data_IF_299838002709
#
_entry.id   IF_299838002709
#
_cell.length_a   1.000
_cell.length_b   1.000
_cell.length_c   1.000
_cell.angle_alpha   90.00
_cell.angle_beta   90.00
_cell.angle_gamma   90.00
#
_symmetry.space_group_name_H-M   'P 1'
#
loop_
_entity.id
_entity.type
_entity.pdbx_description
1 polymer ?
#
# COMPACT_ATOMS: atom_id res chain seq x y z
N UNK A 1 69.75 9.32 44.67
CA UNK A 1 68.78 10.51 45.20
C UNK A 1 68.31 10.49 44.31
N UNK A 2 66.75 10.10 43.65
CA UNK A 2 65.52 9.32 45.61
C UNK A 2 64.54 8.33 44.84
N UNK A 3 64.25 7.63 45.31
CA UNK A 3 62.52 7.33 46.08
C UNK A 3 61.92 8.06 45.44
N UNK A 4 60.65 7.25 45.41
CA UNK A 4 59.80 6.46 45.98
C UNK A 4 57.87 6.52 45.63
N UNK A 5 57.64 5.74 45.07
CA UNK A 5 56.12 5.29 45.23
C UNK A 5 55.43 4.33 44.18
N UNK A 6 55.14 2.85 44.69
CA UNK A 6 54.59 2.17 45.76
C UNK A 6 52.91 1.84 44.58
N UNK A 7 53.11 0.61 44.62
CA UNK A 7 51.56 -0.20 45.28
C UNK A 7 50.65 -0.44 44.24
N UNK A 8 51.13 -2.08 43.30
CA UNK A 8 50.40 -3.44 44.12
C UNK A 8 48.79 -3.40 44.07
N UNK A 9 48.54 -4.94 43.54
CA UNK A 9 47.29 -5.40 43.84
C UNK A 9 46.52 -5.27 42.57
N UNK A 10 46.34 -6.50 41.73
CA UNK A 10 45.79 -7.93 42.05
C UNK A 10 45.90 -8.63 41.06
N UNK A 11 47.29 -9.62 41.37
CA UNK A 11 47.62 -10.79 40.65
C UNK A 11 46.47 -11.96 40.98
N UNK A 12 45.36 -12.34 40.25
CA UNK A 12 44.87 -13.86 41.10
C UNK A 12 45.55 -15.12 39.58
N UNK A 13 46.47 -15.33 40.59
CA UNK A 13 47.16 -16.49 39.88
C UNK A 13 45.96 -18.05 40.19
N UNK A 14 45.59 -18.51 39.20
CA UNK A 14 45.00 -19.80 39.83
C UNK A 14 45.72 -21.09 39.16
N UNK A 15 45.73 -21.89 40.60
CA UNK A 15 46.67 -22.79 39.83
C UNK A 15 46.28 -24.74 40.20
N UNK A 16 46.64 -25.37 39.20
CA UNK A 16 46.54 -26.76 39.53
C UNK A 16 46.75 -27.69 38.03
N UNK A 17 47.37 -28.11 37.63
CA UNK A 17 48.77 -29.20 38.23
C UNK A 17 47.39 -30.40 37.32
N UNK A 18 48.02 -31.22 36.58
CA UNK A 18 49.81 -32.05 36.26
C UNK A 18 50.20 -32.63 35.21
N UNK A 19 51.03 -32.49 34.96
CA UNK A 19 51.89 -33.46 33.66
C UNK A 19 51.45 -34.65 33.67
N UNK A 20 51.45 -35.09 32.25
CA UNK A 20 52.98 -36.00 31.43
C UNK A 20 52.27 -36.18 30.24
N UNK A 21 53.63 -35.60 29.49
CA UNK A 21 54.31 -36.37 28.15
C UNK A 21 53.59 -36.15 26.94
N UNK A 22 54.26 -35.95 26.00
CA UNK A 22 54.71 -35.64 24.26
C UNK A 22 54.48 -34.82 23.48
N UNK A 23 54.90 -34.00 23.00
CA UNK A 23 54.81 -33.15 21.52
C UNK A 23 53.45 -32.20 21.01
N UNK A 24 54.45 -31.03 20.78
CA UNK A 24 54.01 -30.32 19.99
C UNK A 24 52.88 -29.36 19.87
N UNK A 25 52.55 -28.00 19.47
CA UNK A 25 51.85 -26.90 19.14
C UNK A 25 51.08 -25.90 19.85
N UNK A 26 51.74 -25.01 20.03
CA UNK A 26 50.72 -23.43 19.77
C UNK A 26 49.91 -23.27 20.51
N UNK A 27 50.10 -22.74 21.85
CA UNK A 27 48.91 -21.52 22.53
C UNK A 27 48.81 -20.02 22.40
N UNK A 28 48.24 -19.32 21.53
CA UNK A 28 47.94 -18.18 21.05
C UNK A 28 46.95 -17.66 22.02
N UNK A 29 47.45 -17.37 23.52
CA UNK A 29 46.48 -16.46 24.15
C UNK A 29 45.91 -14.80 23.61
N UNK A 30 45.09 -15.44 22.79
CA UNK A 30 44.15 -14.08 22.10
C UNK A 30 43.50 -12.76 23.28
N UNK A 31 44.27 -11.98 24.00
CA UNK A 31 43.80 -11.17 24.61
C UNK A 31 43.10 -10.03 23.79
N UNK A 32 41.45 -10.19 23.73
CA UNK A 32 40.54 -9.32 23.33
C UNK A 32 40.52 -7.91 24.10
N UNK A 33 40.97 -6.82 23.41
CA UNK A 33 41.20 -5.51 23.81
C UNK A 33 40.08 -4.90 24.05
N UNK A 34 39.64 -4.05 25.06
CA UNK A 34 38.43 -3.47 25.41
C UNK A 34 37.54 -2.77 24.45
N UNK A 35 38.68 -2.54 23.16
CA UNK A 35 37.86 -1.63 22.28
C UNK A 35 37.75 -2.87 21.24
N UNK A 36 38.29 -3.60 20.86
CA UNK A 36 37.49 -4.90 19.99
C UNK A 36 36.45 -4.88 21.02
N UNK A 37 35.74 -5.44 21.81
CA UNK A 37 34.71 -6.18 22.71
C UNK A 37 33.74 -5.01 22.68
N UNK A 38 34.14 -3.74 22.60
CA UNK A 38 33.20 -2.42 22.45
C UNK A 38 32.81 -2.45 20.39
N UNK A 39 33.73 -2.42 19.78
CA UNK A 39 33.37 -2.51 18.44
C UNK A 39 32.66 -3.74 18.20
N UNK A 40 33.09 -4.98 18.51
CA UNK A 40 31.78 -6.31 18.26
C UNK A 40 30.45 -5.85 19.06
N UNK A 41 30.45 -5.44 19.95
CA UNK A 41 29.16 -4.57 20.53
C UNK A 41 28.53 -3.79 19.84
N UNK A 42 29.09 -2.25 19.25
CA UNK A 42 28.79 -1.99 18.08
C UNK A 42 28.00 -2.09 16.85
N UNK A 43 29.44 -3.42 16.44
CA UNK A 43 28.95 -4.23 15.15
C UNK A 43 27.46 -4.63 15.34
N UNK A 44 27.42 -5.59 16.73
CA UNK A 44 26.17 -6.65 16.94
C UNK A 44 25.06 -5.31 16.87
N UNK A 45 25.36 -4.33 17.70
CA UNK A 45 23.85 -3.78 17.80
C UNK A 45 23.41 -2.83 16.21
N UNK A 46 24.51 -2.73 15.66
CA UNK A 46 24.35 -2.12 14.04
C UNK A 46 23.99 -3.48 13.35
N UNK A 47 23.91 -4.35 13.93
CA UNK A 47 23.25 -5.66 12.98
C UNK A 47 22.01 -5.92 13.37
N UNK A 48 21.81 -5.60 14.85
CA UNK A 48 20.33 -5.86 15.57
C UNK A 48 19.12 -4.93 14.56
N UNK A 49 19.72 -3.51 14.50
CA UNK A 49 19.00 -2.48 13.92
C UNK A 49 18.65 -2.93 12.27
N UNK A 50 19.31 -3.17 11.97
CA UNK A 50 19.49 -3.57 10.26
C UNK A 50 18.36 -4.68 10.37
N UNK A 51 18.61 -5.70 11.04
CA UNK A 51 17.64 -7.08 11.33
C UNK A 51 16.16 -6.83 11.58
N UNK A 52 15.83 -5.71 12.28
CA UNK A 52 14.58 -5.10 13.17
C UNK A 52 14.07 -4.31 12.11
N UNK A 53 14.08 -3.92 10.56
CA UNK A 53 13.24 -3.26 9.93
C UNK A 53 12.35 -4.43 9.17
N UNK A 54 11.76 -4.97 10.13
CA UNK A 54 10.79 -6.38 9.70
C UNK A 54 9.92 -6.09 8.72
N UNK A 55 9.96 -6.28 7.49
CA UNK A 55 8.71 -6.76 6.85
C UNK A 55 7.47 -6.85 7.71
N UNK A 56 6.82 -5.62 7.61
CA UNK A 56 5.33 -6.12 8.55
C UNK A 56 4.71 -7.25 7.60
N UNK A 57 4.40 -8.27 8.06
CA UNK A 57 3.47 -9.02 6.95
C UNK A 57 1.95 -8.71 7.49
N UNK A 58 1.55 -8.09 6.37
CA UNK A 58 0.23 -7.30 5.93
C UNK A 58 -0.70 -8.83 5.98
N UNK A 59 -2.23 -8.40 5.90
CA UNK A 59 -3.27 -9.62 5.66
C UNK A 59 -2.99 -9.96 4.20
N UNK A 60 -1.61 -10.57 3.94
CA UNK A 60 -1.54 -11.62 2.81
C UNK A 60 -0.48 -11.05 1.65
N UNK A 61 0.19 -9.71 1.77
CA UNK A 61 1.20 -9.44 1.08
C UNK A 61 2.23 -8.90 1.95
N UNK A 62 3.71 -9.13 1.81
CA UNK A 62 4.47 -8.32 2.37
C UNK A 62 5.36 -7.20 2.13
N UNK A 63 4.94 -5.91 3.39
CA UNK A 63 5.03 -5.28 3.21
C UNK A 63 6.16 -4.70 3.84
N UNK A 64 7.13 -4.17 2.94
CA UNK A 64 8.19 -3.21 3.03
C UNK A 64 8.18 -1.40 3.59
N UNK A 65 8.85 -1.34 3.79
CA UNK A 65 8.61 0.63 4.81
C UNK A 65 8.43 1.52 3.59
N UNK A 66 8.45 0.80 2.22
CA UNK A 66 8.27 1.59 0.90
C UNK A 66 7.17 1.21 0.21
N UNK A 67 6.59 0.41 0.23
CA UNK A 67 5.01 -0.29 0.10
C UNK A 67 4.02 0.98 0.50
N UNK A 68 3.02 1.44 -0.27
CA UNK A 68 1.49 1.97 0.50
C UNK A 68 1.04 1.09 0.86
N UNK A 69 0.43 1.74 1.66
CA UNK A 69 -0.27 0.77 2.56
C UNK A 69 -1.54 0.06 2.27
N UNK A 70 -2.22 0.35 1.00
CA UNK A 70 -3.27 -0.49 0.00
C UNK A 70 -2.84 -1.58 -0.36
N UNK A 71 -1.38 -1.64 -0.48
CA UNK A 71 -0.82 -2.73 -1.44
C UNK A 71 -0.44 -3.91 -0.16
N UNK A 72 -0.90 -3.01 1.25
CA UNK A 72 -0.97 -4.35 2.54
C UNK A 72 -1.59 -4.91 2.85
N UNK A 73 -3.06 -4.49 2.04
CA UNK A 73 -4.46 -4.96 2.93
C UNK A 73 -4.61 -5.86 1.54
N UNK A 74 -4.87 -6.84 1.74
CA UNK A 74 -5.53 -7.67 0.43
C UNK A 74 -7.01 -7.11 0.11
N UNK A 75 -7.67 -6.88 0.72
CA UNK A 75 -9.18 -6.48 0.50
C UNK A 75 -8.83 -5.26 0.10
N UNK A 76 -8.54 -4.44 0.85
CA UNK A 76 -8.33 -2.56 -0.16
C UNK A 76 -7.11 -3.22 -1.21
N UNK A 77 -6.87 -4.00 -1.75
CA UNK A 77 -5.57 -4.05 -2.80
C UNK A 77 -6.98 -4.46 -4.03
N UNK A 78 -7.67 -5.77 -3.53
CA UNK A 78 -8.58 -6.30 -5.00
C UNK A 78 -9.87 -5.37 -4.88
N UNK A 79 -9.88 -4.89 -3.52
CA UNK A 79 -11.25 -3.69 -4.65
C UNK A 79 -10.67 -2.41 -5.32
N UNK A 80 -9.49 -2.01 -5.51
CA UNK A 80 -8.45 -1.10 -6.19
C UNK A 80 -8.50 -1.96 -7.56
N UNK A 81 -8.19 -3.22 -7.43
CA UNK A 81 -7.61 -4.06 -9.01
C UNK A 81 -9.43 -4.37 -9.56
N UNK A 82 -10.31 -4.55 -8.72
CA UNK A 82 -11.55 -4.72 -9.61
C UNK A 82 -12.86 -4.07 -8.77
N UNK A 83 -12.67 -2.51 -9.69
CA UNK A 83 -12.96 -1.00 -8.90
C UNK A 83 -14.60 -2.00 -9.71
N UNK A 84 -15.48 -1.30 -8.53
CA UNK A 84 -16.81 -1.08 -8.79
C UNK A 84 -18.02 -0.40 -10.17
N UNK A 85 -18.45 -1.59 -11.06
CA UNK A 85 -19.10 -0.70 -12.05
C UNK A 85 -19.53 0.58 -11.48
N UNK A 86 -19.56 2.04 -12.35
CA UNK A 86 -20.49 2.68 -12.17
C UNK A 86 -21.69 3.02 -11.46
N UNK A 87 -22.04 1.95 -12.96
CA UNK A 87 -23.71 1.84 -12.73
C UNK A 87 -24.06 1.20 -11.57
N UNK A 88 -23.35 0.23 -10.55
CA UNK A 88 -23.62 -0.31 -9.20
C UNK A 88 -23.97 0.93 -8.29
N UNK A 89 -23.58 1.94 -8.44
CA UNK A 89 -23.87 3.14 -7.49
C UNK A 89 -25.57 3.69 -7.75
N UNK A 90 -25.91 3.20 -8.92
CA UNK A 90 -27.23 3.46 -8.81
C UNK A 90 -28.26 2.53 -8.58
N UNK A 91 -28.88 3.03 -8.04
CA UNK A 91 -30.32 2.17 -6.86
C UNK A 91 -31.65 2.22 -7.21
N UNK A 92 -32.44 1.28 -7.68
CA UNK A 92 -33.40 0.96 -7.34
C UNK A 92 -34.06 0.17 -7.00
N UNK A 93 -35.10 0.36 -5.93
CA UNK A 93 -35.72 -0.76 -5.27
C UNK A 93 -36.71 -1.67 -6.63
N UNK A 94 -36.31 -3.17 -6.27
CA UNK A 94 -37.17 -4.26 -7.08
C UNK A 94 -36.68 -4.22 -8.28
N UNK A 95 -35.09 -4.39 -8.84
CA UNK A 95 -34.65 -3.73 -10.09
C UNK A 95 -33.20 -4.48 -9.85
N UNK A 96 -33.21 -5.88 -10.72
CA UNK A 96 -32.32 -6.71 -11.41
C UNK A 96 -30.95 -5.81 -11.59
N UNK A 97 -29.67 -6.29 -11.31
CA UNK A 97 -28.70 -5.75 -12.15
C UNK A 97 -28.65 -5.87 -14.04
N UNK A 98 -29.38 -6.63 -14.41
CA UNK A 98 -29.41 -6.67 -15.92
C UNK A 98 -30.29 -5.54 -16.29
N UNK A 99 -31.49 -5.57 -15.71
CA UNK A 99 -32.42 -4.38 -15.99
C UNK A 99 -32.19 -3.01 -16.09
N UNK A 100 -31.44 -2.91 -14.66
CA UNK A 100 -30.44 -1.67 -14.69
C UNK A 100 -29.55 -1.46 -16.03
N UNK A 101 -28.34 -2.08 -16.29
CA UNK A 101 -27.92 -2.51 -17.28
C UNK A 101 -28.20 -1.51 -18.92
N UNK A 102 -29.34 -2.20 -18.84
CA UNK A 102 -30.07 -2.33 -19.83
C UNK A 102 -30.80 -0.86 -19.63
N UNK A 103 -31.37 -0.41 -18.58
CA UNK A 103 -31.86 0.79 -18.55
C UNK A 103 -30.75 2.17 -19.00
N UNK A 104 -29.49 1.76 -18.28
CA UNK A 104 -28.45 2.85 -18.95
C UNK A 104 -28.26 2.62 -20.38
N UNK A 105 -28.31 1.63 -21.08
CA UNK A 105 -28.15 1.59 -22.49
C UNK A 105 -29.81 2.00 -22.99
N UNK A 106 -30.52 2.38 -22.45
CA UNK A 106 -31.67 2.94 -23.02
C UNK A 106 -31.62 4.36 -23.01
N UNK A 107 -30.86 4.83 -21.62
CA UNK A 107 -30.31 6.07 -21.47
C UNK A 107 -29.51 7.30 -22.04
N UNK A 108 -29.09 5.81 -23.79
CA UNK A 108 -27.69 5.87 -24.19
C UNK A 108 -26.24 5.73 -24.07
N UNK A 109 -26.05 5.34 -22.54
CA UNK A 109 -24.90 4.83 -21.98
C UNK A 109 -24.49 3.44 -22.20
N UNK A 110 -23.25 2.85 -21.81
CA UNK A 110 -22.83 1.84 -22.22
C UNK A 110 -23.97 0.89 -21.45
N UNK A 111 -23.71 -0.63 -21.84
CA UNK A 111 -24.09 -1.86 -21.10
C UNK A 111 -23.21 -2.04 -19.94
N UNK A 112 -23.65 -2.89 -18.38
CA UNK A 112 -22.98 -2.93 -17.65
C UNK A 112 -22.00 -1.90 -17.29
N UNK A 113 -20.08 -3.03 -17.32
CA UNK A 113 -19.36 -1.93 -16.59
C UNK A 113 -18.82 -1.15 -17.69
N UNK A 114 -19.22 -1.21 -18.61
CA UNK A 114 -19.29 -0.02 -20.04
C UNK A 114 -20.42 1.31 -19.72
N UNK A 115 -21.31 1.32 -18.68
CA UNK A 115 -21.99 2.22 -17.92
C UNK A 115 -21.48 3.82 -17.18
N UNK A 116 -21.51 4.88 -17.66
CA UNK A 116 -22.18 5.30 -18.77
C UNK A 116 -21.65 5.56 -20.35
N UNK A 117 -20.16 5.18 -20.25
CA UNK A 117 -19.58 5.58 -21.33
C UNK A 117 -20.18 5.28 -22.83
N UNK A 118 -19.56 6.35 -23.44
CA UNK A 118 -19.73 6.64 -24.63
C UNK A 118 -19.40 6.63 -26.01
N UNK A 119 -19.47 6.06 -26.92
CA UNK A 119 -18.47 5.77 -28.07
C UNK A 119 -17.90 7.50 -28.84
N UNK A 120 -17.32 6.87 -29.43
CA UNK A 120 -16.36 8.38 -30.10
C UNK A 120 -17.45 9.05 -31.23
N UNK A 121 -18.10 8.04 -32.08
CA UNK A 121 -18.88 8.24 -33.06
C UNK A 121 -19.72 9.01 -33.07
N UNK A 122 -20.47 8.30 -30.95
CA UNK A 122 -21.67 9.06 -30.46
C UNK A 122 -21.26 10.43 -29.79
N UNK A 123 -20.18 10.49 -29.17
CA UNK A 123 -19.59 11.84 -29.18
C UNK A 123 -19.61 12.92 -30.32
N UNK A 124 -19.14 12.33 -31.06
CA UNK A 124 -18.61 13.08 -32.45
C UNK A 124 -20.14 13.78 -33.31
N UNK A 125 -21.08 12.42 -33.14
CA UNK A 125 -22.71 13.07 -34.02
C UNK A 125 -23.50 14.13 -32.78
N UNK A 126 -22.59 14.17 -31.27
CA UNK A 126 -23.83 14.94 -30.84
C UNK A 126 -22.42 16.31 -30.47
N UNK A 127 -21.77 16.32 -31.12
CA UNK A 127 -21.14 17.76 -30.74
C UNK A 127 -21.49 18.63 -31.61
N UNK A 128 -21.21 19.98 -30.70
CA UNK A 128 -21.71 21.29 -31.78
C UNK A 128 -20.45 22.04 -32.55
N UNK A 129 -20.74 22.70 -33.00
CA UNK A 129 -20.11 23.52 -33.41
C UNK A 129 -18.95 24.28 -32.90
N UNK A 130 -18.05 23.91 -32.51
CA UNK A 130 -16.44 24.60 -32.17
C UNK A 130 -16.84 23.79 -30.22
N UNK A 131 -17.06 22.85 -29.96
CA UNK A 131 -17.18 22.17 -28.76
C UNK A 131 -16.07 21.36 -29.03
N UNK A 132 -15.73 21.00 -27.82
CA UNK A 132 -14.40 20.11 -27.84
C UNK A 132 -15.39 18.71 -26.91
N UNK A 133 -14.54 17.58 -27.33
CA UNK A 133 -14.90 16.04 -26.73
C UNK A 133 -15.08 16.05 -25.98
N UNK A 134 -14.88 16.66 -25.03
CA UNK A 134 -14.58 16.29 -23.38
C UNK A 134 -16.04 17.12 -22.86
N UNK A 135 -16.86 18.72 -23.52
CA UNK A 135 -17.39 19.10 -23.27
C UNK A 135 -19.00 18.19 -23.86
N UNK A 136 -18.56 17.63 -24.95
CA UNK A 136 -19.87 17.29 -25.39
C UNK A 136 -20.06 15.77 -24.70
N UNK A 137 -19.17 14.91 -23.95
CA UNK A 137 -19.10 13.80 -23.07
C UNK A 137 -19.83 14.17 -21.66
N UNK A 138 -19.07 15.45 -21.64
CA UNK A 138 -19.56 16.05 -19.97
C UNK A 138 -21.23 16.18 -20.22
N UNK A 139 -21.72 16.68 -21.52
CA UNK A 139 -23.09 17.25 -21.42
C UNK A 139 -24.34 16.00 -21.83
N UNK A 140 -23.24 14.85 -22.68
CA UNK A 140 -24.03 13.44 -22.92
C UNK A 140 -24.15 12.78 -21.36
N UNK A 141 -23.46 12.94 -20.23
CA UNK A 141 -23.07 11.80 -19.38
C UNK A 141 -24.04 12.90 -17.96
N UNK A 142 -24.09 14.08 -18.13
CA UNK A 142 -25.69 14.70 -17.28
C UNK A 142 -26.67 14.86 -18.05
N UNK A 143 -27.09 14.11 -19.13
CA UNK A 143 -28.52 14.00 -20.02
C UNK A 143 -28.77 12.28 -19.56
N UNK A 144 -27.70 11.89 -19.68
CA UNK A 144 -27.88 10.48 -19.13
C UNK A 144 -27.93 10.41 -17.74
N UNK A 145 -27.17 10.56 -17.03
CA UNK A 145 -27.75 11.23 -15.48
C UNK A 145 -29.67 11.02 -15.20
N UNK A 146 -29.54 12.34 -15.96
CA UNK A 146 -31.25 12.82 -15.80
C UNK A 146 -31.74 11.87 -16.01
N UNK A 147 -31.89 11.16 -17.36
CA UNK A 147 -32.40 9.83 -17.48
C UNK A 147 -32.70 8.82 -16.54
N UNK A 148 -31.53 8.50 -16.02
CA UNK A 148 -31.34 7.11 -14.63
C UNK A 148 -32.77 8.16 -13.32
N UNK A 149 -32.26 8.94 -13.17
CA UNK A 149 -32.93 10.01 -12.25
C UNK A 149 -34.63 9.61 -12.39
N UNK A 150 -34.63 9.94 -13.41
CA UNK A 150 -36.24 9.93 -14.49
C UNK A 150 -36.62 8.53 -13.92
N UNK A 151 -35.95 7.79 -14.52
CA UNK A 151 -35.98 6.12 -14.06
C UNK A 151 -36.77 5.84 -12.69
N UNK A 152 -36.62 6.81 -11.62
CA UNK A 152 -36.39 6.35 -10.40
C UNK A 152 -35.70 5.74 -9.92
N UNK A 153 -34.46 5.93 -10.17
CA UNK A 153 -32.49 5.28 -9.74
C UNK A 153 -32.33 6.63 -8.54
N UNK A 154 -31.71 6.66 -7.52
CA UNK A 154 -30.93 6.93 -7.25
C UNK A 154 -29.70 6.94 -6.92
N UNK A 155 -28.61 7.64 -7.23
CA UNK A 155 -27.21 7.69 -7.14
C UNK A 155 -26.65 7.35 -6.00
N UNK A 156 -25.91 6.47 -5.15
CA UNK A 156 -25.54 6.60 -4.20
C UNK A 156 -23.96 6.22 -4.01
N UNK A 157 -23.28 7.10 -5.15
CA UNK A 157 -21.79 6.90 -5.13
C UNK A 157 -21.42 8.72 -4.81
N UNK A 158 -20.11 8.38 -4.96
CA UNK A 158 -19.43 9.70 -4.33
C UNK A 158 -20.04 10.74 -5.61
N UNK A 159 -19.83 12.19 -4.34
CA UNK A 159 -20.10 13.48 -5.45
C UNK A 159 -19.13 14.38 -5.70
N UNK A 160 -18.46 14.55 -6.82
CA UNK A 160 -16.78 15.25 -6.67
C UNK A 160 -17.46 16.85 -7.56
N UNK A 161 -18.66 16.64 -7.36
CA UNK A 161 -19.47 18.07 -8.24
C UNK A 161 -20.63 18.25 -7.98
N UNK A 162 -20.79 19.14 -7.40
CA UNK A 162 -22.36 19.83 -7.23
C UNK A 162 -22.77 20.44 -9.00
N UNK A 163 -22.21 20.34 -10.19
CA UNK A 163 -22.54 20.39 -11.42
C UNK A 163 -23.02 19.14 -11.76
N UNK A 164 -22.85 17.84 -11.03
CA UNK A 164 -23.14 16.43 -11.87
C UNK A 164 -24.65 16.35 -11.08
N UNK A 165 -26.44 16.27 -11.83
CA UNK A 165 -27.39 15.97 -11.64
C UNK A 165 -27.47 14.87 -10.91
N UNK A 166 -26.97 14.01 -10.78
CA UNK A 166 -26.92 13.05 -10.19
C UNK A 166 -26.57 13.15 -8.24
N UNK A 167 -26.16 14.21 -7.95
CA UNK A 167 -25.42 14.71 -6.56
C UNK A 167 -26.45 15.67 -5.97
N UNK A 168 -26.88 14.96 -5.19
CA UNK A 168 -28.39 15.91 -4.39
C UNK A 168 -29.90 15.76 -4.97
N UNK A 169 -29.45 14.27 -5.84
CA UNK A 169 -31.21 14.37 -6.46
C UNK A 169 -31.79 13.03 -5.44
N UNK A 170 -33.22 13.42 -5.02
CA UNK A 170 -33.96 12.71 -3.87
C UNK A 170 -34.14 10.70 -4.00
#
# INVERSE_FOLDING_TARGET
>A
MERYRRDRGIQSVFYGGLFADSGVERDICFVESREVVAMRLKLAMMAVVLITSGCTIGNGHICGPQTPAFYCDREAYEKLMHPKPYIENWEKQGVTSEMRDRDSESCGGGYGKYAPGFSQEKVKAAQRPGEKDNVTYSRLHHEWQRCMLKKGYRYTGECYSQSSPACGAP
#
